data_IF_963712262816
#
_entry.id   IF_963712262816
#
_cell.length_a   1.000
_cell.length_b   1.000
_cell.length_c   1.000
_cell.angle_alpha   90.00
_cell.angle_beta   90.00
_cell.angle_gamma   90.00
#
_symmetry.space_group_name_H-M   'P 1'
#
loop_
_entity.id
_entity.type
_entity.pdbx_description
1 polymer ?
#
# COMPACT_ATOMS: atom_id res chain seq x y z
N UNK A 1 17.04 27.38 -1.19
CA UNK A 1 15.82 26.18 -1.86
C UNK A 1 16.90 24.79 -1.27
N UNK A 2 15.89 24.16 -1.05
CA UNK A 2 14.97 22.92 -1.83
C UNK A 2 14.29 22.69 -0.89
N UNK A 3 13.22 23.10 -2.10
CA UNK A 3 11.80 22.02 -2.05
C UNK A 3 12.28 20.87 -1.76
N UNK A 4 11.21 20.19 -1.12
CA UNK A 4 11.25 19.02 -0.48
C UNK A 4 11.11 18.12 -2.23
N UNK A 5 12.36 17.51 -2.47
CA UNK A 5 12.47 15.98 -3.64
C UNK A 5 11.15 15.86 -4.12
N UNK A 6 10.44 16.09 -4.99
CA UNK A 6 8.85 15.29 -4.84
C UNK A 6 9.26 14.44 -5.39
N UNK A 7 10.53 14.16 -6.10
CA UNK A 7 10.74 12.49 -6.10
C UNK A 7 12.04 12.02 -5.66
N UNK A 8 11.78 10.43 -5.84
CA UNK A 8 12.86 9.62 -5.43
C UNK A 8 14.22 9.26 -6.47
N UNK A 9 15.36 9.67 -5.83
CA UNK A 9 16.45 9.42 -6.83
C UNK A 9 16.53 8.17 -6.90
N UNK A 10 17.17 7.16 -8.18
CA UNK A 10 17.54 5.63 -8.05
C UNK A 10 18.55 5.23 -7.00
N UNK A 11 19.07 5.66 -6.86
CA UNK A 11 19.58 5.49 -5.17
C UNK A 11 19.51 5.35 -3.56
N UNK A 12 18.00 6.56 -4.11
CA UNK A 12 16.73 6.05 -2.57
C UNK A 12 16.52 5.27 -3.04
N UNK A 13 15.70 4.98 -4.26
CA UNK A 13 14.42 3.36 -4.64
C UNK A 13 15.45 2.01 -4.55
N UNK A 14 16.68 2.03 -5.18
CA UNK A 14 17.52 0.98 -4.84
C UNK A 14 17.66 0.92 -3.66
N UNK A 15 18.07 1.78 -2.57
CA UNK A 15 18.39 1.35 -1.20
C UNK A 15 17.00 0.94 -0.05
N UNK A 16 15.83 1.34 -0.67
CA UNK A 16 14.57 1.17 -0.47
C UNK A 16 14.34 0.01 -0.68
N UNK A 17 14.14 -0.57 -1.72
CA UNK A 17 14.21 -2.15 -2.09
C UNK A 17 14.71 -3.19 -1.74
N UNK A 18 16.25 -2.71 -1.55
CA UNK A 18 16.92 -3.51 -0.94
C UNK A 18 16.85 -3.83 0.46
N UNK A 19 16.24 -2.72 1.28
CA UNK A 19 15.84 -3.01 3.03
C UNK A 19 14.33 -3.72 2.70
N UNK A 20 13.92 -3.18 1.94
CA UNK A 20 12.23 -3.92 1.51
C UNK A 20 12.46 -5.22 1.86
N UNK A 21 13.00 -6.04 0.43
CA UNK A 21 13.29 -7.45 0.20
C UNK A 21 13.83 -8.15 1.45
N UNK A 22 14.70 -7.53 1.95
CA UNK A 22 15.42 -7.99 3.43
C UNK A 22 14.43 -7.92 4.37
N UNK A 23 13.37 -7.04 4.66
CA UNK A 23 12.65 -7.48 5.48
C UNK A 23 11.37 -8.43 5.15
N UNK A 24 10.75 -8.05 3.96
CA UNK A 24 10.22 -8.76 3.59
C UNK A 24 10.20 -10.28 3.39
N UNK A 25 11.82 -10.37 3.24
CA UNK A 25 12.16 -12.42 3.38
C UNK A 25 12.03 -12.74 4.75
N UNK A 26 12.13 -11.73 5.79
CA UNK A 26 12.10 -12.27 7.32
C UNK A 26 10.55 -12.12 7.57
N UNK A 27 9.65 -11.50 7.38
CA UNK A 27 8.27 -11.16 7.77
C UNK A 27 7.91 -13.16 7.05
N UNK A 28 7.99 -13.02 5.71
CA UNK A 28 7.98 -14.25 4.68
C UNK A 28 7.93 -15.52 5.48
N UNK A 29 9.53 -15.80 6.20
CA UNK A 29 9.66 -16.42 6.97
C UNK A 29 9.58 -16.65 8.25
N UNK A 30 8.66 -15.99 9.02
CA UNK A 30 8.13 -16.23 10.28
C UNK A 30 6.77 -16.44 9.91
N UNK A 31 6.72 -17.89 10.72
CA UNK A 31 5.49 -18.66 10.70
C UNK A 31 4.30 -17.70 11.79
N UNK A 32 4.57 -16.86 12.77
CA UNK A 32 3.56 -16.00 13.51
C UNK A 32 2.65 -15.15 12.12
N UNK A 33 2.93 -14.58 11.28
CA UNK A 33 2.20 -14.06 10.15
C UNK A 33 1.26 -15.41 9.13
N UNK A 34 1.15 -16.51 9.90
CA UNK A 34 0.00 -17.40 9.25
C UNK A 34 -0.90 -16.46 8.10
N UNK A 35 -2.17 -15.54 9.09
CA UNK A 35 -2.72 -14.71 8.27
C UNK A 35 -2.48 -13.85 7.31
N UNK A 36 -2.84 -13.72 5.97
CA UNK A 36 -2.25 -12.57 4.87
C UNK A 36 -2.76 -10.93 5.60
N UNK A 37 -3.65 -10.56 6.32
CA UNK A 37 -3.51 -9.85 7.25
C UNK A 37 -2.81 -9.20 8.01
N UNK A 38 -2.29 -10.41 9.01
CA UNK A 38 -1.16 -9.95 9.99
C UNK A 38 -0.09 -9.72 9.28
N UNK A 39 0.54 -10.59 8.12
CA UNK A 39 1.43 -10.59 7.45
C UNK A 39 1.29 -8.83 6.35
N UNK A 40 -0.02 -8.76 5.85
CA UNK A 40 0.54 -6.91 5.11
C UNK A 40 0.92 -6.17 6.70
N UNK A 41 -0.45 -6.28 7.55
CA UNK A 41 0.47 -5.24 8.97
C UNK A 41 1.68 -5.14 9.28
N UNK A 42 2.44 -6.39 8.87
CA UNK A 42 4.36 -6.13 9.42
C UNK A 42 4.72 -5.96 8.28
N UNK A 43 4.06 -5.85 7.00
CA UNK A 43 4.41 -5.16 5.74
C UNK A 43 4.66 -4.11 5.89
N UNK A 44 3.61 -3.53 5.67
CA UNK A 44 3.17 -1.98 6.51
C UNK A 44 4.03 -1.28 7.47
N UNK A 45 4.77 -1.88 8.16
CA UNK A 45 5.33 -1.46 9.30
C UNK A 45 6.97 -0.62 8.79
N UNK A 46 7.31 -2.19 8.04
CA UNK A 46 8.81 -1.92 7.42
C UNK A 46 8.92 -1.06 6.56
N UNK A 47 7.78 -0.68 5.43
CA UNK A 47 7.89 0.62 4.50
C UNK A 47 8.51 1.91 5.30
N UNK A 48 9.39 2.22 4.46
CA UNK A 48 10.41 3.57 4.43
C UNK A 48 9.53 4.62 5.22
N UNK A 49 8.46 4.70 4.65
CA UNK A 49 7.70 6.18 5.43
C UNK A 49 6.39 5.98 5.52
N UNK A 50 5.92 7.31 6.47
CA UNK A 50 4.17 7.33 7.16
C UNK A 50 3.33 7.30 5.88
N UNK A 51 3.49 7.90 4.62
CA UNK A 51 2.47 7.95 3.28
C UNK A 51 2.63 6.66 2.60
N UNK A 52 3.72 5.94 3.04
CA UNK A 52 3.98 4.65 1.99
C UNK A 52 3.40 3.58 2.53
N UNK A 53 3.13 3.52 4.09
CA UNK A 53 3.32 2.52 4.92
C UNK A 53 1.17 3.05 5.25
N UNK A 54 0.47 4.57 5.40
CA UNK A 54 -0.96 4.69 5.09
C UNK A 54 -1.21 3.88 3.42
N UNK A 55 -0.66 4.09 2.41
CA UNK A 55 -0.96 4.11 1.37
C UNK A 55 -1.34 2.30 1.36
N UNK A 56 -0.61 1.88 1.58
CA UNK A 56 -0.20 0.23 1.69
C UNK A 56 -1.23 -0.62 2.54
N UNK A 57 -1.71 0.20 3.50
CA UNK A 57 -2.93 -0.23 4.91
C UNK A 57 -3.97 -0.22 3.93
N UNK A 58 -4.31 1.16 3.00
CA UNK A 58 -5.30 1.38 2.34
C UNK A 58 -5.85 0.36 1.32
N UNK A 59 -4.51 0.01 0.60
CA UNK A 59 -4.96 -0.46 -0.51
C UNK A 59 -5.13 -2.08 -0.47
N UNK A 60 -4.37 -2.37 0.71
CA UNK A 60 -4.64 -4.06 1.31
C UNK A 60 -5.83 -4.50 1.84
N UNK A 61 -6.33 -3.28 2.73
CA UNK A 61 -7.68 -3.33 2.96
C UNK A 61 -8.67 -3.73 2.01
N UNK A 62 -8.57 -2.56 0.77
CA UNK A 62 -9.36 -2.59 -0.08
C UNK A 62 -9.01 -3.39 -1.60
N UNK A 63 -8.07 -4.14 -1.51
CA UNK A 63 -7.75 -5.40 -2.27
C UNK A 63 -8.67 -6.80 -1.84
N UNK A 64 -7.84 -7.17 -0.37
CA UNK A 64 -8.70 -8.08 0.07
C UNK A 64 -10.13 -8.32 0.64
N UNK A 65 -10.88 -7.40 0.66
CA UNK A 65 -12.01 -6.99 1.15
C UNK A 65 -12.99 -6.57 -0.28
N UNK A 66 -12.32 -5.90 -1.78
CA UNK A 66 -12.73 -5.54 -2.27
C UNK A 66 -12.79 -6.32 -3.58
N UNK A 67 -11.50 -6.88 -3.71
CA UNK A 67 -10.99 -7.88 -4.82
C UNK A 67 -11.16 -9.51 -4.67
N UNK A 68 -11.10 -9.38 -3.26
CA UNK A 68 -10.54 -10.83 -3.55
C UNK A 68 -12.06 -11.82 -2.24
N UNK A 69 -12.56 -10.97 -1.45
CA UNK A 69 -13.87 -11.41 -0.59
C UNK A 69 -15.16 -10.62 -1.14
N UNK A 70 -14.83 -9.54 -2.03
CA UNK A 70 -16.16 -8.86 -3.10
C UNK A 70 -16.76 -8.34 -1.56
N UNK A 71 -16.74 -8.07 -0.41
CA UNK A 71 -17.16 -7.77 0.74
C UNK A 71 -17.40 -5.78 0.11
N UNK A 72 -16.74 -5.07 -0.32
CA UNK A 72 -16.33 -3.84 -0.60
C UNK A 72 -16.77 -4.09 -2.04
N UNK A 73 -17.67 -2.55 -2.25
CA UNK A 73 -18.13 -2.10 -3.64
C UNK A 73 -17.08 -0.89 -4.25
N UNK A 74 -16.69 -1.41 -4.77
CA UNK A 74 -15.17 -0.74 -5.66
C UNK A 74 -15.62 -0.46 -7.02
N UNK A 75 -15.37 0.91 -7.41
CA UNK A 75 -15.94 1.63 -8.44
C UNK A 75 -14.79 0.81 -9.52
N UNK A 76 -15.17 0.91 -11.14
CA UNK A 76 -14.56 -0.12 -11.96
C UNK A 76 -12.87 0.24 -11.96
N UNK A 77 -12.90 1.57 -12.27
CA UNK A 77 -11.19 1.94 -11.67
C UNK A 77 -10.36 1.50 -10.48
N UNK A 78 -11.16 1.13 -9.64
CA UNK A 78 -10.32 1.29 -8.16
C UNK A 78 -10.30 -0.75 -8.48
N UNK A 79 -11.51 -1.39 -9.50
CA UNK A 79 -11.30 -2.68 -8.98
C UNK A 79 -9.74 -3.09 -10.18
N UNK A 80 -9.62 -2.09 -11.17
CA UNK A 80 -8.49 -2.21 -12.18
C UNK A 80 -6.86 -2.03 -11.71
N UNK A 81 -7.20 -0.69 -10.44
CA UNK A 81 -5.81 0.08 -9.88
C UNK A 81 -5.16 -0.53 -8.74
N UNK A 82 -5.92 -0.71 -7.45
CA UNK A 82 -6.10 -1.21 -6.32
C UNK A 82 -5.28 -2.68 -6.63
N UNK A 83 -5.51 -3.62 -6.87
CA UNK A 83 -4.01 -4.78 -7.76
C UNK A 83 -2.88 -4.24 -7.99
N UNK A 84 -2.86 -3.22 -8.64
CA UNK A 84 -1.58 -2.81 -9.29
C UNK A 84 -0.55 -1.86 -8.02
N UNK A 85 -1.40 -1.19 -7.54
CA UNK A 85 -0.67 -0.21 -6.11
C UNK A 85 -0.16 -1.30 -5.18
N UNK A 86 -0.98 -2.25 -4.92
CA UNK A 86 -0.95 -3.48 -3.57
C UNK A 86 0.04 -4.29 -3.72
N UNK A 87 0.32 -4.97 -5.55
CA UNK A 87 1.21 -5.84 -5.85
C UNK A 87 2.71 -5.01 -5.71
N UNK A 88 2.48 -3.61 -6.67
CA UNK A 88 3.62 -2.87 -6.48
C UNK A 88 4.22 -2.21 -5.30
N UNK A 89 3.93 -2.36 -4.42
CA UNK A 89 4.59 -1.75 -2.91
C UNK A 89 4.90 -3.32 -2.32
N UNK A 90 4.37 -4.72 -2.72
CA UNK A 90 4.85 -5.51 -2.75
C UNK A 90 6.12 -5.89 -2.89
N UNK A 91 6.17 -6.25 -4.03
CA UNK A 91 7.58 -5.96 -5.01
C UNK A 91 8.69 -5.33 -4.97
N UNK A 92 8.69 -3.77 -4.41
CA UNK A 92 9.15 -2.61 -4.65
C UNK A 92 9.41 -2.43 -3.31
N UNK A 93 8.80 -2.34 -2.16
CA UNK A 93 8.45 -1.30 -1.46
C UNK A 93 8.58 0.25 -1.34
N UNK A 94 8.06 0.81 -2.52
CA UNK A 94 7.39 1.77 -3.19
C UNK A 94 6.40 1.19 -4.08
N UNK A 95 5.52 2.82 -4.85
CA UNK A 95 4.64 2.15 -5.73
C UNK A 95 5.01 3.42 -6.80
N UNK A 96 5.64 4.26 -6.84
CA UNK A 96 6.28 5.30 -7.50
C UNK A 96 7.45 6.15 -7.63
N UNK A 97 8.04 6.68 -8.60
CA UNK A 97 9.40 7.33 -8.76
C UNK A 97 8.77 8.99 -7.74
N UNK A 98 7.47 9.27 -8.03
CA UNK A 98 7.28 10.42 -7.40
C UNK A 98 6.02 10.44 -6.02
N UNK A 99 7.01 11.11 -5.12
CA UNK A 99 6.33 11.31 -3.87
C UNK A 99 5.03 11.57 -3.64
N UNK A 100 4.82 13.04 -4.45
CA UNK A 100 3.32 13.37 -5.05
C UNK A 100 2.52 12.53 -4.99
N UNK A 101 2.74 11.38 -6.23
CA UNK A 101 1.79 10.64 -6.70
C UNK A 101 1.15 9.88 -5.95
N UNK A 102 2.49 9.29 -4.73
CA UNK A 102 2.13 8.38 -3.34
C UNK A 102 0.73 9.24 -2.83
N UNK A 103 1.47 10.25 -2.26
CA UNK A 103 0.75 11.00 -1.90
C UNK A 103 -1.13 11.13 -2.03
N UNK A 104 -0.94 11.06 -3.18
CA UNK A 104 -2.30 11.38 -3.76
C UNK A 104 -3.34 10.58 -4.11
N UNK A 105 -2.77 8.82 -4.31
CA UNK A 105 -3.22 7.52 -4.72
C UNK A 105 -3.84 7.62 -2.76
N UNK A 106 -2.36 7.55 -1.62
CA UNK A 106 -3.02 7.40 -0.72
C UNK A 106 -4.70 8.31 0.07
N UNK A 107 -4.73 9.60 -0.61
CA UNK A 107 -5.63 10.10 0.19
C UNK A 107 -6.85 9.87 -0.90
N UNK A 108 -6.68 8.95 -2.14
CA UNK A 108 -7.78 8.91 -2.44
C UNK A 108 -8.30 7.39 -1.99
N UNK A 109 -7.49 6.45 -2.12
CA UNK A 109 -7.57 5.29 -1.70
C UNK A 109 -8.10 5.27 0.03
N UNK A 110 -8.01 6.13 0.50
CA UNK A 110 -8.12 6.73 2.11
C UNK A 110 -9.92 7.09 2.05
N UNK A 111 -10.30 7.64 0.87
CA UNK A 111 -11.33 8.28 0.91
C UNK A 111 -12.36 6.71 0.03
N UNK A 112 -11.70 5.75 -0.81
CA UNK A 112 -12.44 4.47 -1.16
C UNK A 112 -12.82 3.86 0.01
N UNK A 113 -11.51 3.66 1.39
CA UNK A 113 -12.33 3.09 2.38
C UNK A 113 -12.99 3.91 3.18
N UNK A 114 -13.28 4.56 3.11
CA UNK A 114 -14.20 5.55 4.10
C UNK A 114 -15.63 5.51 3.33
N UNK A 115 -15.99 5.42 2.01
CA UNK A 115 -16.86 4.96 1.55
C UNK A 115 -17.62 3.36 1.70
N UNK A 116 -16.34 2.79 2.42
CA UNK A 116 -16.93 1.24 2.52
C UNK A 116 -17.97 0.92 4.42
N UNK A 117 -16.96 2.03 5.12
CA UNK A 117 -18.12 2.30 6.52
C UNK A 117 -19.10 3.20 6.31
N UNK A 118 -19.33 3.93 5.41
CA UNK A 118 -20.48 4.77 6.00
C UNK A 118 -21.44 4.21 6.28
N UNK A 119 -22.57 4.19 7.31
CA UNK A 119 -23.75 3.20 7.37
C UNK A 119 -24.90 3.65 6.31
N UNK A 120 -25.01 2.51 5.31
CA UNK A 120 -26.94 2.83 4.57
C UNK A 120 -28.04 3.69 5.54
N UNK A 121 -27.78 5.00 5.04
CA UNK A 121 -28.74 5.62 5.29
C UNK A 121 -30.05 5.44 4.77
N UNK A 122 -30.89 4.11 5.27
CA UNK A 122 -32.63 3.75 5.66
C UNK A 122 -33.50 4.69 4.70
#
# INVERSE_FOLDING_TARGET
MGKYATHYTDAELKAITEQWLKDKKRIDADPTFEYYLDKDREYGRHLNNKNLQLLFRHTSRLYWNGIVRSDFLLHPREKSFIPKVYEKIKEDGYYTRSKETEKKIRVWSAHACSRQTRPKQS
#
